data_IF_974691693258
#
_entry.id   IF_974691693258
#
_cell.length_a   1.000
_cell.length_b   1.000
_cell.length_c   1.000
_cell.angle_alpha   90.00
_cell.angle_beta   90.00
_cell.angle_gamma   90.00
#
_symmetry.space_group_name_H-M   'P 1'
#
loop_
_entity.id
_entity.type
_entity.pdbx_description
1 polymer ?
#
# COMPACT_ATOMS: atom_id res chain seq x y z
N UNK A 1 4.57 26.36 2.63
CA UNK A 1 5.28 24.84 2.14
C UNK A 1 6.11 25.09 0.56
N UNK A 2 7.21 25.21 0.25
CA UNK A 2 7.86 25.37 -0.56
C UNK A 2 7.81 23.99 -1.35
N UNK A 3 7.17 23.94 -2.67
CA UNK A 3 7.17 23.05 -3.63
C UNK A 3 8.79 22.80 -3.76
N UNK A 4 8.67 22.04 -3.95
CA UNK A 4 10.38 20.70 -4.67
C UNK A 4 9.84 20.21 -5.72
N UNK A 5 10.10 20.66 -7.27
CA UNK A 5 9.89 19.79 -8.68
C UNK A 5 10.46 18.39 -7.98
N UNK A 6 11.54 17.87 -7.74
CA UNK A 6 11.41 16.09 -7.11
C UNK A 6 10.71 15.83 -6.47
N UNK A 7 10.20 16.66 -5.84
CA UNK A 7 9.04 15.76 -4.84
C UNK A 7 7.67 15.20 -5.75
N UNK A 8 7.38 16.27 -7.01
CA UNK A 8 6.14 16.27 -7.08
C UNK A 8 6.83 15.27 -8.31
N UNK A 9 8.03 15.10 -8.84
CA UNK A 9 8.55 14.36 -10.34
C UNK A 9 8.34 12.52 -9.58
N UNK A 10 8.88 12.47 -8.33
CA UNK A 10 9.06 11.50 -7.70
C UNK A 10 7.64 10.96 -7.18
N UNK A 11 6.68 11.42 -6.44
CA UNK A 11 5.44 11.16 -5.93
C UNK A 11 4.61 10.72 -7.96
N UNK A 12 4.72 11.63 -8.45
CA UNK A 12 3.95 11.19 -9.74
C UNK A 12 4.61 9.89 -10.17
N UNK A 13 5.38 9.78 -10.42
CA UNK A 13 5.98 8.47 -11.02
C UNK A 13 6.14 7.23 -10.05
N UNK A 14 6.38 7.12 -8.45
CA UNK A 14 6.83 6.46 -8.00
C UNK A 14 5.77 5.74 -6.97
N UNK A 15 4.63 7.52 -6.68
CA UNK A 15 3.79 7.18 -5.71
C UNK A 15 4.53 7.56 -4.33
N UNK A 16 5.81 7.63 -4.00
CA UNK A 16 6.06 8.18 -3.05
C UNK A 16 7.58 9.54 -3.24
N UNK A 17 7.96 9.68 -2.27
CA UNK A 17 9.14 10.42 -2.40
C UNK A 17 10.20 9.99 -1.30
N UNK A 18 11.17 9.60 -1.78
CA UNK A 18 12.59 8.91 -1.14
C UNK A 18 13.40 10.15 -0.39
N UNK A 19 13.13 11.36 -1.02
CA UNK A 19 13.80 12.38 -0.23
C UNK A 19 12.54 12.93 1.00
N UNK A 20 11.70 12.41 1.38
CA UNK A 20 11.32 13.20 2.59
C UNK A 20 12.00 12.71 3.69
N UNK A 21 12.22 13.24 4.65
CA UNK A 21 12.43 13.08 5.83
C UNK A 21 12.09 12.32 6.59
N UNK A 22 12.23 11.24 7.27
CA UNK A 22 11.37 9.64 7.77
C UNK A 22 12.42 9.54 9.10
N UNK A 23 11.69 9.88 10.11
CA UNK A 23 12.48 9.21 11.64
C UNK A 23 12.73 7.62 11.49
N UNK A 24 12.49 6.80 10.18
CA UNK A 24 12.95 5.55 10.29
C UNK A 24 14.63 5.50 8.99
N UNK A 25 15.28 4.75 9.82
CA UNK A 25 16.35 4.02 8.60
C UNK A 25 15.98 3.66 7.38
N UNK A 26 16.67 3.51 6.22
CA UNK A 26 16.37 2.89 4.96
C UNK A 26 16.97 1.19 5.44
N UNK A 27 16.31 0.54 4.93
CA UNK A 27 17.41 -0.61 4.67
C UNK A 27 18.17 -1.02 3.79
N UNK A 28 19.82 -1.23 4.39
CA UNK A 28 20.50 -1.85 3.06
C UNK A 28 20.60 -2.99 2.85
N UNK A 29 21.47 -3.41 2.24
CA UNK A 29 21.20 -4.96 1.43
C UNK A 29 21.58 -5.97 2.89
N UNK A 30 22.98 -5.63 3.59
CA UNK A 30 23.32 -6.16 4.93
C UNK A 30 21.90 -6.26 5.48
N UNK A 31 21.25 -5.91 5.94
CA UNK A 31 19.95 -6.41 6.54
C UNK A 31 18.96 -7.48 5.42
N UNK A 32 19.42 -7.53 4.22
CA UNK A 32 18.92 -8.63 3.53
C UNK A 32 19.90 -10.12 3.58
N UNK A 33 21.14 -10.00 4.20
CA UNK A 33 22.12 -10.91 4.06
C UNK A 33 21.64 -12.26 4.57
N UNK A 34 21.53 -13.40 3.57
CA UNK A 34 21.13 -14.55 3.99
C UNK A 34 22.10 -15.63 5.29
N UNK A 35 20.93 -15.47 6.31
CA UNK A 35 21.17 -16.76 7.49
C UNK A 35 20.52 -17.65 7.61
N UNK A 36 21.37 -18.94 7.81
CA UNK A 36 20.47 -20.39 7.88
C UNK A 36 19.80 -20.18 9.42
N UNK A 37 18.53 -20.50 9.42
CA UNK A 37 17.10 -20.57 10.52
C UNK A 37 16.65 -21.73 10.30
N UNK A 38 16.98 -22.60 11.22
CA UNK A 38 16.23 -23.92 11.60
C UNK A 38 15.24 -23.37 11.97
N UNK A 39 13.81 -23.98 11.85
CA UNK A 39 12.60 -23.85 12.34
C UNK A 39 12.09 -22.36 12.45
N UNK A 40 12.30 -21.76 11.29
CA UNK A 40 12.10 -21.02 11.16
C UNK A 40 10.08 -20.37 11.28
N UNK A 41 9.47 -21.49 10.83
CA UNK A 41 8.03 -21.24 10.95
C UNK A 41 7.09 -21.03 12.52
N UNK A 42 8.06 -21.64 13.53
CA UNK A 42 7.84 -21.57 14.68
C UNK A 42 8.57 -20.23 15.27
N UNK A 43 9.45 -19.61 14.81
CA UNK A 43 10.13 -18.34 15.17
C UNK A 43 9.46 -17.18 14.77
N UNK A 44 8.57 -17.23 13.87
CA UNK A 44 8.14 -16.03 12.89
C UNK A 44 6.51 -16.58 13.79
N UNK A 45 5.74 -17.64 13.83
CA UNK A 45 4.51 -17.64 15.02
C UNK A 45 5.38 -16.86 16.30
N UNK A 46 6.00 -17.62 16.99
CA UNK A 46 6.43 -16.69 18.63
C UNK A 46 6.95 -14.79 18.32
N UNK A 47 7.10 -14.76 17.37
CA UNK A 47 7.67 -13.00 16.97
C UNK A 47 6.15 -12.49 17.02
N UNK A 48 5.47 -13.12 16.63
CA UNK A 48 3.88 -12.40 15.94
C UNK A 48 3.27 -12.86 17.14
N UNK A 49 3.12 -13.97 17.97
CA UNK A 49 2.70 -14.04 18.91
C UNK A 49 2.43 -13.11 20.37
N UNK A 50 4.58 -12.66 20.55
CA UNK A 50 4.36 -11.97 21.81
C UNK A 50 4.70 -10.43 21.08
N UNK A 51 4.66 -9.96 19.81
CA UNK A 51 4.07 -8.58 19.21
C UNK A 51 2.37 -8.11 19.91
N UNK A 52 1.77 -9.32 19.23
CA UNK A 52 0.00 -9.00 20.05
C UNK A 52 0.16 -9.57 21.50
N UNK A 53 0.97 -10.08 21.90
CA UNK A 53 0.46 -10.39 23.65
C UNK A 53 1.13 -8.90 24.46
N UNK A 54 2.64 -8.11 24.20
CA UNK A 54 2.82 -7.20 24.69
C UNK A 54 2.12 -5.88 24.52
N UNK A 55 1.32 -5.89 22.74
CA UNK A 55 0.88 -4.63 22.15
C UNK A 55 -0.56 -4.50 22.65
N UNK A 56 -1.58 -5.47 22.60
CA UNK A 56 -2.63 -5.67 23.45
C UNK A 56 -2.54 -5.52 24.74
N UNK A 57 -1.92 -6.32 25.55
CA UNK A 57 -1.42 -5.91 27.26
C UNK A 57 -2.75 -6.52 28.10
N UNK A 58 -3.02 -4.97 28.92
CA UNK A 58 -4.59 -5.62 29.45
C UNK A 58 -6.15 -5.01 28.76
N UNK A 59 -5.86 -4.87 27.28
CA UNK A 59 -7.03 -4.04 27.10
C UNK A 59 -7.85 -5.40 27.01
N UNK A 60 -9.38 -5.20 26.89
CA UNK A 60 -10.39 -5.94 27.33
C UNK A 60 -11.03 -5.92 25.86
N UNK A 61 -10.77 -5.01 24.80
CA UNK A 61 -11.44 -4.92 23.58
C UNK A 61 -10.50 -4.44 22.36
N UNK A 62 -10.39 -4.74 21.25
CA UNK A 62 -9.89 -4.17 20.28
C UNK A 62 -9.97 -4.44 18.70
N UNK A 63 -9.54 -3.53 18.02
CA UNK A 63 -10.10 -3.68 16.33
C UNK A 63 -9.01 -4.75 15.97
N UNK A 64 -9.88 -4.92 14.73
CA UNK A 64 -8.89 -5.55 13.49
C UNK A 64 -9.35 -5.00 12.47
N UNK A 65 -8.32 -4.99 11.50
CA UNK A 65 -8.68 -4.81 9.92
C UNK A 65 -8.78 -5.88 9.11
N UNK A 66 -9.92 -6.67 9.29
CA UNK A 66 -10.43 -7.71 8.56
C UNK A 66 -10.63 -7.75 6.70
N UNK A 67 -9.18 -8.05 6.35
CA UNK A 67 -9.77 -8.58 4.84
C UNK A 67 -9.97 -9.98 3.88
N UNK A 68 -10.03 -10.71 5.18
CA UNK A 68 -10.23 -12.25 4.66
C UNK A 68 -9.24 -13.01 3.53
N UNK A 69 -7.79 -11.80 3.65
CA UNK A 69 -6.77 -12.34 3.36
C UNK A 69 -5.82 -12.79 4.15
N UNK A 70 -4.80 -13.35 3.64
CA UNK A 70 -4.05 -14.53 4.40
C UNK A 70 -3.18 -13.82 5.99
N UNK A 71 -3.07 -12.72 5.45
CA UNK A 71 -2.34 -11.88 6.70
C UNK A 71 -3.56 -11.41 7.49
N UNK A 72 -4.27 -10.81 7.43
CA UNK A 72 -5.75 -10.53 8.59
C UNK A 72 -5.98 -11.19 9.26
N UNK A 73 -6.50 -12.31 8.42
CA UNK A 73 -6.92 -13.76 9.10
C UNK A 73 -6.01 -14.44 9.85
N UNK A 74 -4.56 -14.31 10.00
CA UNK A 74 -3.07 -14.64 10.59
C UNK A 74 -3.69 -13.90 12.14
N UNK A 75 -3.25 -13.16 11.69
CA UNK A 75 -3.31 -11.76 12.91
C UNK A 75 -4.57 -12.13 13.55
N UNK A 76 -5.59 -12.03 13.20
CA UNK A 76 -7.18 -12.61 13.88
C UNK A 76 -6.84 -13.82 15.06
N UNK A 77 -6.29 -14.67 13.92
CA UNK A 77 -6.55 -16.40 14.68
C UNK A 77 -5.65 -16.33 15.89
N UNK A 78 -4.69 -16.24 15.62
CA UNK A 78 -3.08 -15.65 16.27
C UNK A 78 -3.83 -14.83 17.61
N UNK A 79 -4.34 -13.65 17.55
CA UNK A 79 -5.04 -12.76 18.58
C UNK A 79 -5.71 -13.62 19.37
N UNK A 80 -6.79 -14.24 18.86
CA UNK A 80 -8.19 -15.30 19.68
C UNK A 80 -7.08 -16.27 20.18
N UNK A 81 -6.08 -16.54 19.76
CA UNK A 81 -5.33 -17.87 20.80
C UNK A 81 -4.75 -17.62 21.73
N UNK A 82 -4.36 -16.74 21.69
CA UNK A 82 -3.33 -15.88 23.06
C UNK A 82 -4.34 -15.30 23.93
N UNK A 83 -5.76 -14.47 23.24
CA UNK A 83 -6.56 -13.76 24.48
C UNK A 83 -8.01 -14.38 23.94
N UNK A 84 -8.58 -15.31 24.63
CA UNK A 84 -9.52 -16.49 24.16
C UNK A 84 -10.94 -15.58 24.76
N UNK A 85 -11.02 -14.59 26.05
CA UNK A 85 -11.99 -13.94 25.84
C UNK A 85 -12.01 -12.33 25.18
N UNK A 86 -10.84 -11.94 24.61
CA UNK A 86 -10.58 -10.78 24.57
C UNK A 86 -12.45 -10.09 23.26
N UNK A 87 -12.71 -9.44 23.56
CA UNK A 87 -13.44 -8.60 22.60
C UNK A 87 -13.15 -8.21 21.43
N UNK A 88 -13.36 -8.54 20.27
CA UNK A 88 -13.21 -8.28 18.82
C UNK A 88 -13.75 -7.96 17.77
N UNK A 89 -13.48 -6.33 17.68
CA UNK A 89 -14.47 -5.47 16.59
C UNK A 89 -13.74 -5.61 15.03
N UNK A 90 -14.17 -6.59 14.26
CA UNK A 90 -13.52 -7.24 12.93
C UNK A 90 -14.02 -5.60 12.13
N UNK A 91 -13.39 -5.23 11.46
CA UNK A 91 -13.54 -3.81 10.72
C UNK A 91 -13.08 -4.29 9.32
N UNK A 92 -13.95 -3.93 7.87
CA UNK A 92 -14.02 -4.54 6.93
C UNK A 92 -14.38 -3.11 5.71
N UNK A 93 -14.26 -2.89 4.77
CA UNK A 93 -14.49 -1.94 3.95
C UNK A 93 -14.85 -2.57 2.56
N UNK A 94 -15.96 -2.30 2.58
CA UNK A 94 -16.66 -2.42 1.25
C UNK A 94 -16.88 -1.14 0.47
N UNK A 95 -16.16 -1.55 -0.68
CA UNK A 95 -15.92 -0.53 -1.62
C UNK A 95 -17.67 -0.69 -2.38
N UNK A 96 -18.16 0.25 -2.90
CA UNK A 96 -19.32 -0.04 -4.07
C UNK A 96 -19.30 -0.68 -5.23
N UNK A 97 -17.81 -0.70 -5.87
CA UNK A 97 -17.93 -1.02 -7.01
C UNK A 97 -16.65 -2.13 -7.14
N UNK A 98 -16.07 -2.55 -5.70
CA UNK A 98 -15.04 -3.31 -6.21
C UNK A 98 -15.74 -4.61 -5.58
N UNK A 99 -14.66 -5.98 -5.85
CA UNK A 99 -15.30 -7.62 -5.54
C UNK A 99 -15.42 -7.31 -4.08
N UNK A 100 -16.42 -7.94 -4.19
CA UNK A 100 -17.24 -8.05 -2.33
C UNK A 100 -16.08 -9.54 -1.99
N UNK A 101 -15.60 -9.15 -0.92
CA UNK A 101 -14.58 -9.82 -0.24
C UNK A 101 -15.34 -9.86 1.68
N UNK A 102 -16.16 -9.45 1.23
CA UNK A 102 -17.05 -9.62 2.47
C UNK A 102 -17.80 -10.79 2.96
N UNK A 103 -17.90 -11.57 2.43
CA UNK A 103 -18.84 -13.30 2.42
C UNK A 103 -17.59 -13.59 3.10
N UNK A 104 -16.00 -13.61 2.78
CA UNK A 104 -14.95 -14.47 3.34
C UNK A 104 -14.99 -13.95 5.02
N UNK A 105 -14.45 -12.87 4.58
CA UNK A 105 -14.57 -11.80 6.15
C UNK A 105 -15.60 -12.10 7.29
N UNK A 106 -16.75 -11.70 6.68
CA UNK A 106 -17.89 -12.88 7.69
C UNK A 106 -17.76 -14.13 7.82
N UNK A 107 -17.38 -15.22 7.22
CA UNK A 107 -17.28 -16.46 7.94
C UNK A 107 -16.09 -16.45 8.88
N UNK A 108 -14.68 -15.52 8.50
CA UNK A 108 -14.28 -15.55 9.11
C UNK A 108 -14.10 -14.80 10.71
N UNK A 109 -15.10 -13.92 10.77
CA UNK A 109 -15.07 -13.04 11.98
C UNK A 109 -16.05 -14.39 13.00
N UNK A 110 -17.54 -14.75 12.25
CA UNK A 110 -18.19 -15.54 13.01
C UNK A 110 -17.20 -17.02 13.53
N UNK A 111 -16.15 -17.34 12.93
CA UNK A 111 -15.31 -18.29 12.99
C UNK A 111 -14.42 -18.03 14.23
N UNK A 112 -14.11 -16.57 14.57
CA UNK A 112 -13.07 -16.35 15.79
C UNK A 112 -14.30 -15.72 16.76
N UNK A 113 -15.29 -15.64 16.25
CA UNK A 113 -16.27 -14.88 17.82
C UNK A 113 -16.19 -13.37 18.12
N UNK A 114 -16.01 -12.42 16.55
CA UNK A 114 -15.76 -11.19 16.64
C UNK A 114 -17.02 -10.67 15.94
N UNK A 115 -17.30 -9.66 16.48
CA UNK A 115 -18.16 -8.57 15.86
C UNK A 115 -18.07 -7.81 14.62
N UNK A 116 -18.58 -8.00 13.87
CA UNK A 116 -18.52 -7.64 12.47
C UNK A 116 -18.98 -6.50 11.96
N UNK A 117 -18.39 -5.46 11.27
CA UNK A 117 -18.54 -4.33 10.75
C UNK A 117 -18.21 -3.91 10.08
N UNK A 118 -19.24 -3.95 8.38
CA UNK A 118 -18.93 -3.26 7.39
C UNK A 118 -19.05 -1.87 7.33
N UNK A 119 -17.58 -0.93 6.75
CA UNK A 119 -17.87 0.42 6.23
C UNK A 119 -18.50 0.31 4.74
N UNK A 120 -19.48 1.12 4.29
CA UNK A 120 -20.04 0.96 3.22
C UNK A 120 -19.29 2.34 2.77
N UNK A 121 -18.49 2.22 1.33
CA UNK A 121 -18.06 3.41 1.10
C UNK A 121 -18.39 3.79 -0.59
N UNK A 122 -19.63 4.51 -0.67
CA UNK A 122 -20.11 5.16 -2.05
C UNK A 122 -18.87 5.75 -3.09
N UNK A 123 -18.84 6.51 -2.57
CA UNK A 123 -17.80 7.56 -3.17
C UNK A 123 -16.58 7.46 -2.29
N UNK A 124 -15.68 6.95 -2.49
CA UNK A 124 -14.10 6.93 -2.44
C UNK A 124 -13.29 7.95 -2.17
N UNK A 125 -13.67 9.06 -2.94
CA UNK A 125 -13.04 10.25 -3.23
C UNK A 125 -13.39 11.20 -3.10
N UNK A 126 -14.42 11.16 -2.14
CA UNK A 126 -15.49 12.42 -1.32
C UNK A 126 -14.83 12.87 -0.23
N UNK A 127 -14.16 12.20 0.87
CA UNK A 127 -13.20 12.61 1.48
C UNK A 127 -11.73 12.72 1.45
N UNK A 128 -11.75 12.66 0.35
CA UNK A 128 -10.30 12.95 -0.48
C UNK A 128 -9.07 13.91 0.53
N UNK A 129 -10.01 15.47 0.25
CA UNK A 129 -9.43 16.26 1.34
C UNK A 129 -9.38 16.32 2.44
N UNK A 130 -10.15 15.55 3.34
CA UNK A 130 -9.81 15.51 4.53
C UNK A 130 -8.55 14.61 5.06
N UNK A 131 -8.37 13.47 3.98
CA UNK A 131 -7.54 12.34 4.50
C UNK A 131 -6.12 13.34 4.31
N UNK A 132 -5.90 13.87 2.99
CA UNK A 132 -4.77 14.87 2.62
C UNK A 132 -4.62 16.24 3.38
N UNK A 133 -5.64 16.34 4.08
CA UNK A 133 -5.34 17.35 5.40
C UNK A 133 -4.84 17.05 6.22
N UNK A 134 -4.96 15.64 6.38
CA UNK A 134 -4.11 14.94 8.11
C UNK A 134 -2.66 14.84 7.77
N UNK A 135 -2.65 13.79 6.39
CA UNK A 135 -1.26 13.34 6.25
C UNK A 135 -0.14 14.33 5.33
N UNK A 136 -1.10 15.27 4.80
CA UNK A 136 -0.45 16.55 4.14
C UNK A 136 0.51 16.13 2.96
N UNK A 137 0.46 14.92 1.97
CA UNK A 137 0.44 14.67 1.08
C UNK A 137 -0.08 14.25 -0.53
N UNK A 138 0.41 14.32 -1.48
CA UNK A 138 -1.15 14.22 -2.23
C UNK A 138 -1.03 13.16 -3.12
N UNK A 139 -1.72 11.77 -1.98
CA UNK A 139 -1.89 10.74 -1.97
C UNK A 139 -3.09 10.41 -2.47
N UNK A 140 -3.48 9.51 -3.83
CA UNK A 140 -5.15 9.36 -3.40
C UNK A 140 -5.50 8.09 -2.75
N UNK A 141 -4.83 7.65 -2.68
CA UNK A 141 -5.17 5.97 -1.90
C UNK A 141 -5.62 5.90 -0.43
N UNK A 142 -6.24 6.35 -0.05
CA UNK A 142 -6.59 6.53 1.60
C UNK A 142 -7.17 5.99 2.09
N UNK A 143 -7.61 4.84 1.57
CA UNK A 143 -9.04 3.68 2.19
C UNK A 143 -8.54 3.44 3.76
N UNK A 144 -7.53 3.54 4.10
CA UNK A 144 -7.39 3.52 6.07
C UNK A 144 -7.69 4.57 6.54
N UNK A 145 -7.58 5.52 5.83
CA UNK A 145 -8.42 7.31 6.96
C UNK A 145 -9.99 6.10 7.25
N UNK A 146 -10.62 5.64 6.47
CA UNK A 146 -11.84 5.09 6.66
C UNK A 146 -11.88 4.23 7.87
N UNK A 147 -10.83 3.16 7.92
CA UNK A 147 -10.47 2.31 8.61
C UNK A 147 -10.33 2.25 10.09
N UNK A 148 -9.16 3.12 10.12
CA UNK A 148 -9.15 4.28 11.38
C UNK A 148 -10.21 4.97 12.00
N UNK A 149 -11.01 5.78 11.28
CA UNK A 149 -11.97 6.46 11.76
C UNK A 149 -12.47 5.68 12.49
N UNK A 150 -13.24 4.49 11.71
CA UNK A 150 -14.22 3.79 12.05
C UNK A 150 -13.93 3.12 13.82
N UNK A 151 -12.32 2.42 13.57
CA UNK A 151 -12.10 1.68 14.54
C UNK A 151 -12.17 2.52 16.46
N UNK A 152 -11.89 3.98 16.06
CA UNK A 152 -11.78 4.83 16.93
C UNK A 152 -13.46 4.69 18.05
N UNK A 153 -14.63 3.89 17.38
CA UNK A 153 -15.56 4.30 17.62
C UNK A 153 -15.64 3.19 18.91
N UNK A 154 -15.17 2.12 18.23
CA UNK A 154 -15.26 0.43 19.09
C UNK A 154 -14.01 0.44 20.28
N UNK A 155 -12.76 0.91 19.78
CA UNK A 155 -11.59 0.61 20.86
C UNK A 155 -10.08 1.16 20.53
N UNK A 156 -9.49 1.48 21.52
CA UNK A 156 -8.14 2.53 21.24
C UNK A 156 -6.90 1.76 20.27
N UNK A 157 -7.17 0.19 20.33
CA UNK A 157 -6.34 -0.06 19.40
C UNK A 157 -6.90 -0.83 18.18
N UNK A 158 -6.02 -0.77 16.76
CA UNK A 158 -6.44 -1.20 15.70
C UNK A 158 -5.01 -2.42 15.03
N UNK A 159 -5.76 -3.59 15.61
CA UNK A 159 -4.65 -4.21 14.49
C UNK A 159 -5.07 -4.69 13.14
N UNK A 160 -3.71 -4.97 12.57
CA UNK A 160 -3.55 -5.30 10.99
C UNK A 160 -2.45 -6.31 10.59
N UNK A 161 -2.75 -6.55 9.02
CA UNK A 161 -2.04 -7.40 8.45
C UNK A 161 -0.85 -7.03 7.50
N UNK A 162 -0.12 -5.43 7.84
CA UNK A 162 0.22 -4.81 7.09
C UNK A 162 1.82 -5.48 7.08
N UNK A 163 2.16 -4.99 5.84
CA UNK A 163 3.62 -5.79 6.26
C UNK A 163 3.86 -6.67 5.25
N UNK A 164 2.74 -7.81 5.33
CA UNK A 164 2.98 -9.25 5.24
C UNK A 164 3.52 -9.32 3.53
N UNK A 165 2.85 -8.41 2.49
CA UNK A 165 3.41 -8.81 1.54
C UNK A 165 5.06 -7.88 1.32
N UNK A 166 5.05 -7.24 1.83
CA UNK A 166 6.86 -6.91 1.67
C UNK A 166 7.62 -7.50 2.14
N UNK A 167 7.34 -8.20 3.10
CA UNK A 167 8.05 -9.35 3.91
C UNK A 167 8.24 -10.47 3.79
N UNK A 168 7.16 -11.29 3.38
CA UNK A 168 7.42 -12.61 2.98
C UNK A 168 6.34 -12.87 1.27
N UNK A 169 6.85 -12.10 0.55
CA UNK A 169 6.90 -11.89 -0.91
C UNK A 169 5.23 -12.31 -1.53
N UNK A 170 4.40 -11.06 -0.89
CA UNK A 170 3.16 -11.28 -1.56
C UNK A 170 2.70 -10.76 -3.10
N UNK A 171 3.35 -9.86 -3.33
CA UNK A 171 3.60 -9.22 -4.91
C UNK A 171 3.73 -10.07 -6.30
N UNK A 172 3.21 -11.41 -5.94
CA UNK A 172 3.73 -12.57 -6.90
C UNK A 172 3.65 -12.43 -8.30
N UNK A 173 2.75 -11.39 -8.63
CA UNK A 173 2.96 -10.96 -10.10
C UNK A 173 3.82 -10.19 -11.07
N UNK A 174 4.98 -9.32 -9.56
CA UNK A 174 5.90 -8.68 -10.18
C UNK A 174 6.57 -9.25 -10.28
N UNK A 175 6.83 -10.26 -8.92
CA UNK A 175 8.02 -10.86 -8.89
C UNK A 175 8.16 -12.24 -10.41
N UNK A 176 6.74 -12.74 -11.19
CA UNK A 176 6.84 -13.83 -12.37
C UNK A 176 7.52 -12.72 -13.41
N UNK A 177 6.73 -11.85 -13.31
CA UNK A 177 7.20 -10.76 -14.66
C UNK A 177 8.84 -10.30 -14.52
N UNK A 178 9.16 -9.90 -13.72
CA UNK A 178 10.22 -9.48 -13.40
C UNK A 178 11.06 -11.13 -13.94
N UNK A 179 11.13 -12.00 -13.06
CA UNK A 179 12.02 -13.16 -13.41
C UNK A 179 11.69 -13.73 -14.39
N UNK A 180 10.86 -13.55 -15.65
CA UNK A 180 10.79 -13.60 -17.19
C UNK A 180 11.52 -13.40 -18.03
N UNK A 181 11.63 -11.97 -17.54
CA UNK A 181 12.53 -11.05 -18.72
C UNK A 181 13.88 -10.84 -17.97
N UNK A 182 14.33 -11.48 -16.76
CA UNK A 182 15.57 -11.35 -16.53
C UNK A 182 16.98 -11.53 -16.94
N UNK A 183 17.73 -11.64 -17.11
CA UNK A 183 18.93 -12.01 -18.15
C UNK A 183 19.94 -11.59 -17.14
N UNK A 184 21.19 -12.57 -17.23
CA UNK A 184 22.42 -12.52 -16.46
C UNK A 184 23.12 -11.68 -16.62
N UNK A 185 22.99 -10.68 -18.23
CA UNK A 185 23.83 -9.88 -18.84
C UNK A 185 23.80 -8.26 -17.99
N UNK A 186 21.84 -8.41 -17.28
CA UNK A 186 21.20 -7.11 -16.75
C UNK A 186 22.32 -6.29 -15.67
N UNK A 187 22.56 -5.23 -16.07
CA UNK A 187 22.90 -4.02 -15.17
C UNK A 187 22.29 -3.64 -14.03
N UNK A 188 22.81 -3.12 -13.01
CA UNK A 188 21.51 -2.48 -11.96
C UNK A 188 20.94 -1.41 -12.52
N UNK A 189 21.10 -0.60 -13.20
CA UNK A 189 20.21 0.17 -14.26
C UNK A 189 19.07 -0.61 -14.61
N UNK A 190 19.20 -1.60 -15.75
CA UNK A 190 18.38 -2.32 -15.97
C UNK A 190 17.52 -2.99 -15.57
N UNK A 191 17.82 -3.89 -14.13
CA UNK A 191 17.27 -4.48 -12.77
C UNK A 191 16.34 -2.98 -12.93
N UNK A 192 16.81 -1.84 -12.91
CA UNK A 192 16.12 -0.98 -11.91
C UNK A 192 14.89 -0.39 -12.67
N UNK A 193 14.89 -0.50 -14.66
CA UNK A 193 14.13 -0.40 -15.43
C UNK A 193 13.16 -1.11 -15.10
N UNK A 194 13.55 -2.52 -15.70
CA UNK A 194 12.56 -3.91 -15.24
C UNK A 194 11.94 -3.72 -13.91
N UNK A 195 12.62 -3.74 -12.93
CA UNK A 195 11.47 -3.42 -11.82
C UNK A 195 10.41 -2.06 -11.61
N UNK A 196 10.90 -1.04 -12.31
CA UNK A 196 9.82 0.10 -13.00
C UNK A 196 8.46 -0.39 -13.77
N UNK A 197 8.80 -0.97 -14.94
CA UNK A 197 8.11 -1.73 -15.61
C UNK A 197 7.05 -2.70 -15.12
N UNK A 198 7.31 -3.84 -13.82
CA UNK A 198 6.67 -4.62 -13.43
C UNK A 198 5.57 -3.83 -12.40
N UNK A 199 5.82 -2.68 -12.54
CA UNK A 199 4.38 -1.83 -11.77
C UNK A 199 3.40 -1.61 -12.38
N UNK A 200 2.63 -2.43 -13.34
CA UNK A 200 2.08 -2.35 -14.47
C UNK A 200 0.14 -1.46 -14.31
N UNK A 201 0.61 -0.87 -12.94
CA UNK A 201 -0.74 0.13 -12.48
C UNK A 201 -0.13 1.17 -12.45
N UNK A 202 1.13 1.49 -12.86
CA UNK A 202 1.48 3.03 -12.33
C UNK A 202 2.61 3.64 -12.98
N UNK A 203 3.16 2.52 -13.84
CA UNK A 203 4.45 3.09 -15.12
C UNK A 203 3.28 3.22 -16.28
N UNK A 204 4.36 3.91 -16.96
CA UNK A 204 3.84 4.61 -18.12
C UNK A 204 4.78 5.39 -18.92
N UNK A 205 5.18 4.89 -20.19
CA UNK A 205 5.98 4.95 -20.69
C UNK A 205 6.18 7.12 -21.45
N UNK A 206 4.94 7.52 -21.46
CA UNK A 206 5.00 8.68 -22.06
C UNK A 206 4.94 10.11 -20.56
N UNK A 207 5.62 9.29 -19.23
CA UNK A 207 5.45 10.01 -17.98
C UNK A 207 5.86 11.43 -18.18
N UNK A 208 7.03 11.56 -18.97
CA UNK A 208 7.77 12.53 -19.49
C UNK A 208 6.65 13.82 -19.56
N UNK A 209 5.79 13.71 -20.57
CA UNK A 209 4.60 14.36 -21.31
C UNK A 209 3.48 14.80 -20.33
N UNK A 210 3.86 14.48 -19.22
CA UNK A 210 2.62 14.42 -18.08
C UNK A 210 3.34 16.04 -17.32
N UNK A 211 4.47 16.27 -17.14
CA UNK A 211 4.76 17.77 -16.76
C UNK A 211 4.76 18.69 -17.45
N UNK A 212 4.42 19.85 -16.95
CA UNK A 212 4.54 21.03 -17.41
C UNK A 212 6.09 21.51 -17.45
N UNK A 213 6.29 22.72 -17.56
CA UNK A 213 7.46 23.68 -17.57
C UNK A 213 8.39 23.42 -16.65
N UNK A 214 7.54 23.85 -15.36
CA UNK A 214 8.31 23.37 -13.87
C UNK A 214 9.11 22.38 -13.54
N UNK A 215 8.61 21.35 -14.16
CA UNK A 215 9.48 20.16 -14.08
C UNK A 215 10.25 19.38 -15.12
N UNK A 216 11.51 19.63 -14.67
CA UNK A 216 12.58 18.60 -15.69
C UNK A 216 12.46 17.27 -15.53
N UNK A 217 11.85 16.14 -16.02
CA UNK A 217 11.81 14.76 -16.07
C UNK A 217 12.45 14.68 -16.94
N UNK A 218 13.23 13.18 -16.02
CA UNK A 218 14.20 12.82 -16.74
C UNK A 218 14.34 11.30 -16.16
N UNK A 219 13.61 10.24 -16.86
CA UNK A 219 13.58 8.66 -16.63
C UNK A 219 15.18 8.36 -15.41
N UNK A 220 16.28 8.88 -15.99
CA UNK A 220 17.57 8.45 -15.21
C UNK A 220 17.57 8.59 -14.00
N UNK A 221 17.56 10.16 -13.52
CA UNK A 221 16.73 11.06 -11.99
C UNK A 221 16.00 9.50 -11.44
N UNK A 222 14.90 8.87 -12.12
CA UNK A 222 14.40 7.91 -11.29
C UNK A 222 14.69 6.68 -10.97
N UNK A 223 15.59 5.86 -12.03
CA UNK A 223 16.02 5.05 -12.12
C UNK A 223 17.57 5.32 -11.13
N UNK A 224 17.80 6.17 -11.10
CA UNK A 224 19.22 6.49 -10.52
C UNK A 224 18.54 6.02 -8.30
N UNK A 225 17.57 6.29 -8.02
CA UNK A 225 17.26 6.20 -7.02
C UNK A 225 16.94 4.76 -6.76
N UNK A 226 16.61 3.90 -7.56
CA UNK A 226 16.59 2.30 -7.26
C UNK A 226 17.46 1.94 -7.54
N UNK A 227 18.70 2.26 -8.16
CA UNK A 227 19.99 1.43 -8.39
C UNK A 227 20.67 0.79 -7.61
N UNK A 228 20.88 1.90 -5.91
CA UNK A 228 21.32 1.26 -4.96
C UNK A 228 21.17 -0.33 -4.85
N UNK A 229 19.44 -0.83 -5.10
CA UNK A 229 18.65 -1.67 -4.58
C UNK A 229 18.93 -2.85 -5.44
N UNK A 230 19.71 -2.58 -6.36
CA UNK A 230 19.85 -3.81 -7.49
C UNK A 230 21.65 -3.60 -7.62
N UNK A 231 22.07 -3.17 -6.84
CA UNK A 231 23.85 -2.75 -7.22
C UNK A 231 24.68 -3.29 -6.12
N UNK A 232 24.08 -5.03 -5.74
CA UNK A 232 24.60 -5.53 -4.76
C UNK A 232 24.54 -7.01 -4.85
N UNK A 233 25.05 -7.45 -3.94
CA UNK A 233 25.14 -9.39 -4.05
C UNK A 233 23.66 -10.13 -3.47
N UNK A 234 22.85 -9.80 -3.62
CA UNK A 234 21.79 -10.37 -3.62
C UNK A 234 20.80 -11.45 -4.31
N UNK A 235 20.24 -12.31 -4.21
CA UNK A 235 19.89 -12.83 -5.61
C UNK A 235 19.09 -12.11 -5.43
N UNK A 236 17.84 -11.91 -7.26
CA UNK A 236 17.42 -10.80 -7.79
C UNK A 236 15.81 -10.87 -6.95
N UNK A 237 15.42 -11.78 -6.38
CA UNK A 237 14.17 -11.32 -5.54
C UNK A 237 14.30 -10.56 -4.38
N UNK A 238 15.30 -10.55 -3.70
CA UNK A 238 15.60 -10.56 -2.49
C UNK A 238 15.98 -8.78 -2.64
N UNK A 239 16.53 -8.78 -3.98
CA UNK A 239 16.70 -7.89 -4.60
C UNK A 239 15.36 -6.32 -4.62
N UNK A 240 14.28 -7.23 -5.21
CA UNK A 240 13.26 -6.51 -5.34
C UNK A 240 12.09 -6.69 -3.76
N UNK A 241 12.52 -7.48 -2.86
CA UNK A 241 11.96 -7.38 -1.60
C UNK A 241 12.92 -5.96 -0.89
N UNK A 242 14.27 -5.65 -1.13
CA UNK A 242 14.86 -4.70 -0.77
C UNK A 242 14.10 -3.36 -0.72
N UNK A 243 13.94 -3.63 -2.66
CA UNK A 243 13.29 -2.16 -2.92
C UNK A 243 12.04 -1.59 -3.01
N UNK A 244 11.13 -2.91 -2.40
CA UNK A 244 9.67 -2.90 -1.86
C UNK A 244 9.41 -1.90 -0.29
N UNK A 245 10.45 -2.37 0.35
CA UNK A 245 10.89 -2.32 1.49
C UNK A 245 11.07 -0.57 1.92
N UNK A 246 12.15 -0.23 1.03
CA UNK A 246 12.48 1.11 0.97
C UNK A 246 11.77 1.87 -0.13
N UNK A 247 10.77 1.29 -0.38
CA UNK A 247 9.83 2.13 -1.57
C UNK A 247 8.54 2.90 -0.76
N UNK A 248 7.27 2.45 -1.00
CA UNK A 248 6.10 2.48 -1.15
C UNK A 248 5.51 2.55 0.44
N UNK A 249 6.22 1.23 0.88
CA UNK A 249 5.76 1.00 2.22
C UNK A 249 6.59 1.82 3.55
N UNK A 250 7.51 2.14 3.15
CA UNK A 250 8.55 3.53 4.15
C UNK A 250 8.36 4.74 3.64
N UNK A 251 8.19 5.32 2.69
CA UNK A 251 7.57 6.45 2.30
C UNK A 251 6.39 7.28 2.05
N UNK A 252 5.22 6.05 1.94
CA UNK A 252 4.15 6.40 1.85
C UNK A 252 3.17 5.59 3.00
N UNK A 253 3.12 4.33 2.77
CA UNK A 253 2.28 3.99 3.31
C UNK A 253 2.89 4.11 5.00
N UNK A 254 3.55 3.35 6.03
CA UNK A 254 3.69 4.08 6.72
C UNK A 254 3.40 5.66 7.17
N UNK A 255 3.78 6.14 7.03
CA UNK A 255 3.78 7.91 7.18
C UNK A 255 2.35 8.29 7.46
N UNK A 256 1.46 7.64 6.22
CA UNK A 256 0.48 8.35 5.84
C UNK A 256 -0.37 7.25 6.87
N UNK A 257 -0.22 6.48 7.22
CA UNK A 257 -1.07 5.52 8.47
C UNK A 257 -0.77 6.42 9.82
N UNK A 258 0.27 6.59 10.09
CA UNK A 258 0.76 7.06 11.35
C UNK A 258 -0.02 8.42 11.39
N UNK A 259 0.37 9.08 10.93
CA UNK A 259 -0.80 10.39 10.48
C UNK A 259 -2.47 10.38 11.30
N UNK A 260 -3.16 8.84 10.44
CA UNK A 260 -4.12 9.24 10.61
C UNK A 260 -4.10 8.38 11.96
N UNK A 261 -3.39 7.00 12.07
CA UNK A 261 -3.49 6.64 13.60
C UNK A 261 -3.55 7.94 14.81
N UNK A 262 -2.69 8.96 15.06
CA UNK A 262 -2.31 10.14 15.22
C UNK A 262 -3.30 11.01 15.64
N UNK A 263 -4.28 11.47 14.50
CA UNK A 263 -5.28 11.95 14.12
C UNK A 263 -6.78 11.33 15.36
N UNK A 264 -6.70 10.36 15.02
CA UNK A 264 -7.94 9.61 15.54
C UNK A 264 -7.62 9.39 16.90
N UNK A 265 -6.77 9.17 17.30
CA UNK A 265 -6.03 8.78 18.77
C UNK A 265 -6.13 7.39 19.12
N UNK A 266 -5.83 6.39 17.90
CA UNK A 266 -6.15 5.06 17.86
C UNK A 266 -4.60 4.39 17.51
N UNK A 267 -3.90 3.66 18.77
CA UNK A 267 -2.71 3.05 18.64
C UNK A 267 -3.13 1.88 17.46
N UNK A 268 -2.04 2.17 16.56
CA UNK A 268 -1.26 1.48 15.47
C UNK A 268 -0.90 -0.51 16.12
N UNK A 269 -1.69 -1.31 15.96
CA UNK A 269 -0.76 -2.99 16.40
C UNK A 269 -0.62 -3.28 14.80
N UNK A 270 0.52 -3.31 14.38
CA UNK A 270 0.96 -3.99 12.83
C UNK A 270 2.16 -5.52 13.57
N UNK A 271 1.62 -7.17 13.47
CA UNK A 271 2.43 -7.37 14.37
C UNK A 271 3.61 -8.39 13.30
N UNK A 272 3.06 -7.93 11.87
CA UNK A 272 4.26 -8.43 10.49
C UNK A 272 4.79 -6.85 10.37
N UNK A 273 4.59 -6.07 11.06
CA UNK A 273 6.14 -5.12 10.73
C UNK A 273 6.78 -4.56 12.08
N UNK A 274 6.33 -5.45 12.58
CA UNK A 274 7.18 -5.24 14.13
C UNK A 274 8.86 -5.81 13.96
N UNK A 275 9.77 -4.87 14.75
CA UNK A 275 11.50 -4.66 14.38
C UNK A 275 11.58 -5.78 14.36
N UNK A 276 11.06 -6.49 15.60
CA UNK A 276 12.02 -8.57 15.50
C UNK A 276 11.24 -9.22 14.60
N UNK A 277 10.83 -8.97 13.98
CA UNK A 277 10.38 -10.07 12.89
C UNK A 277 10.84 -9.28 11.17
N UNK A 278 10.64 -8.11 10.84
CA UNK A 278 11.46 -7.21 9.76
C UNK A 278 12.59 -8.17 10.06
N UNK A 279 13.73 -7.82 11.10
CA UNK A 279 15.14 -8.33 11.60
C UNK A 279 15.37 -9.36 11.35
N UNK A 280 14.34 -10.62 11.83
CA UNK A 280 14.56 -12.20 11.50
C UNK A 280 14.24 -12.38 9.67
N UNK A 281 13.13 -12.03 9.50
CA UNK A 281 12.33 -12.41 8.10
C UNK A 281 13.22 -12.36 6.68
N UNK A 282 13.90 -10.62 7.34
CA UNK A 282 15.13 -10.13 5.80
C UNK A 282 15.70 -11.12 5.80
N UNK A 283 16.47 -11.66 6.66
CA UNK A 283 17.70 -12.46 6.57
C UNK A 283 17.13 -14.20 6.07
N UNK A 284 16.00 -14.43 5.59
CA UNK A 284 15.26 -15.58 5.34
C UNK A 284 15.42 -15.67 3.36
N UNK A 285 15.96 -16.82 3.06
CA UNK A 285 16.17 -17.07 1.48
C UNK A 285 14.86 -16.75 1.00
N UNK A 286 14.59 -15.85 -0.12
CA UNK A 286 13.43 -16.09 -0.69
C UNK A 286 12.53 -17.15 -1.30
N UNK A 287 13.04 -18.34 -1.27
CA UNK A 287 12.24 -19.77 -1.93
C UNK A 287 11.79 -19.85 -0.37
N UNK A 288 11.81 -19.52 0.65
CA UNK A 288 11.23 -19.44 2.07
C UNK A 288 9.89 -19.07 2.11
N UNK A 289 10.25 -17.85 1.24
CA UNK A 289 8.40 -16.73 1.15
C UNK A 289 7.75 -17.02 -0.09
N UNK A 290 8.60 -17.47 -1.16
CA UNK A 290 8.27 -17.45 -2.72
C UNK A 290 8.73 -18.39 -3.48
N UNK A 291 7.67 -19.15 -3.66
CA UNK A 291 7.89 -20.43 -5.21
C UNK A 291 7.64 -19.59 -6.07
N UNK A 292 8.56 -19.75 -6.55
CA UNK A 292 8.26 -18.60 -8.59
C UNK A 292 7.36 -19.94 -9.18
N UNK A 293 7.65 -21.84 -9.16
CA UNK A 293 7.02 -22.98 -10.21
C UNK A 293 5.59 -22.76 -10.00
N UNK A 294 4.97 -22.56 -8.66
CA UNK A 294 3.77 -22.63 -8.26
C UNK A 294 3.02 -20.55 -8.01
N UNK A 295 3.62 -19.86 -8.63
CA UNK A 295 3.67 -18.31 -8.48
C UNK A 295 3.20 -18.09 -6.87
N UNK A 296 3.25 -18.93 -5.58
CA UNK A 296 2.82 -18.80 -4.59
C UNK A 296 4.15 -17.73 -3.40
N UNK A 297 3.31 -16.59 -2.91
CA UNK A 297 3.69 -16.04 -1.82
C UNK A 297 3.50 -16.46 -0.38
N UNK A 298 3.99 -15.33 0.78
CA UNK A 298 3.69 -15.97 2.20
C UNK A 298 4.00 -17.05 2.24
N UNK A 299 4.83 -18.02 1.74
CA UNK A 299 4.68 -19.60 2.08
C UNK A 299 4.67 -19.57 3.88
N UNK A 300 5.42 -18.87 4.70
CA UNK A 300 5.43 -19.33 5.59
C UNK A 300 4.14 -18.77 7.04
N UNK A 301 3.80 -17.79 6.12
CA UNK A 301 2.14 -17.45 6.85
C UNK A 301 1.15 -17.78 6.53
N UNK A 302 0.74 -18.75 5.34
CA UNK A 302 0.58 -19.86 4.79
C UNK A 302 0.22 -20.97 5.98
N UNK A 303 1.45 -21.58 6.27
CA UNK A 303 1.80 -22.64 7.00
C UNK A 303 1.47 -22.68 7.85
N UNK A 304 1.72 -21.27 8.84
CA UNK A 304 1.18 -21.33 10.08
C UNK A 304 -0.49 -21.23 10.57
N UNK A 305 -0.98 -20.25 9.72
CA UNK A 305 -2.13 -20.16 9.23
C UNK A 305 -2.90 -21.83 8.88
N UNK A 306 -2.46 -22.32 8.02
CA UNK A 306 -3.67 -24.02 8.00
C UNK A 306 -3.17 -24.54 10.01
N UNK A 307 -2.46 -24.18 10.20
CA UNK A 307 -2.64 -24.51 11.96
C UNK A 307 -3.58 -24.26 13.01
N UNK A 308 -4.46 -22.91 12.52
CA UNK A 308 -5.23 -22.76 13.19
C UNK A 308 -6.33 -22.32 12.86
N UNK A 309 -6.63 -22.43 11.32
CA UNK A 309 -8.18 -22.32 10.83
C UNK A 309 -8.30 -23.45 10.01
N UNK A 310 -9.58 -23.61 9.52
CA UNK A 310 -9.85 -24.72 8.43
C UNK A 310 -9.41 -24.22 6.68
N UNK A 311 -8.65 -25.21 6.01
CA UNK A 311 -8.11 -24.61 4.89
C UNK A 311 -9.03 -23.94 4.04
N UNK A 312 -10.67 -24.36 3.86
CA UNK A 312 -11.54 -23.54 3.29
C UNK A 312 -11.49 -21.48 4.06
N UNK A 313 -10.62 -21.44 4.67
CA UNK A 313 -10.96 -19.51 5.07
C UNK A 313 -9.09 -19.20 4.48
N UNK A 314 -8.66 -20.22 3.47
CA UNK A 314 -7.67 -20.03 3.23
C UNK A 314 -7.49 -19.72 1.60
N UNK A 315 -7.55 -18.46 1.12
CA UNK A 315 -7.73 -18.27 -0.17
C UNK A 315 -6.26 -18.04 -1.14
N UNK A 316 -6.29 -18.62 -2.54
CA UNK A 316 -5.16 -19.03 -2.98
C UNK A 316 -4.61 -17.82 -3.79
N UNK A 317 -5.55 -16.86 -4.11
CA UNK A 317 -5.73 -15.42 -4.83
C UNK A 317 -5.28 -14.40 -3.68
N UNK A 318 -4.46 -13.36 -3.89
CA UNK A 318 -4.09 -12.55 -3.14
C UNK A 318 -5.49 -11.67 -3.09
N UNK A 319 -6.14 -11.43 -1.92
CA UNK A 319 -7.42 -10.88 -1.52
C UNK A 319 -6.81 -9.42 -0.57
N UNK A 320 -7.48 -8.38 -0.76
CA UNK A 320 -6.67 -7.19 0.17
C UNK A 320 -7.95 -5.99 0.33
N UNK A 321 -7.68 -4.79 0.79
CA UNK A 321 -8.52 -3.50 0.80
C UNK A 321 -8.10 -2.84 -0.30
N UNK A 322 -8.62 -3.08 -1.26
CA UNK A 322 -8.23 -2.59 -2.74
C UNK A 322 -9.39 -2.38 -3.39
N UNK A 323 -9.65 -0.82 -3.49
CA UNK A 323 -10.00 0.06 -4.48
C UNK A 323 -10.06 -0.28 -6.17
N UNK A 324 -10.98 -1.21 -6.50
CA UNK A 324 -11.37 -1.74 -8.11
C UNK A 324 -11.45 0.11 -8.63
N UNK A 325 -10.19 0.59 -9.25
CA UNK A 325 -9.45 1.93 -9.89
C UNK A 325 -10.79 2.24 -11.36
N UNK A 326 -10.80 0.86 -11.92
CA UNK A 326 -11.43 1.02 -13.27
C UNK A 326 -12.60 1.53 -12.82
N UNK A 327 -13.57 0.62 -11.72
CA UNK A 327 -15.06 0.91 -11.28
C UNK A 327 -15.24 2.60 -11.38
N UNK A 328 -14.20 2.92 -9.74
CA UNK A 328 -14.23 4.12 -9.50
C UNK A 328 -14.19 5.01 -10.39
N UNK A 329 -13.14 4.91 -11.09
CA UNK A 329 -13.28 5.24 -12.63
C UNK A 329 -14.67 6.04 -13.21
N UNK A 330 -15.28 4.96 -13.37
CA UNK A 330 -16.80 4.82 -14.20
C UNK A 330 -17.60 5.05 -13.38
N UNK A 331 -18.01 5.34 -12.00
CA UNK A 331 -18.90 5.55 -11.14
C UNK A 331 -19.07 7.14 -10.57
N UNK A 332 -17.25 7.80 -10.23
CA UNK A 332 -17.50 8.87 -9.79
C UNK A 332 -16.12 9.91 -10.64
N UNK A 333 -14.60 9.04 -10.54
CA UNK A 333 -13.37 9.27 -10.38
C UNK A 333 -13.47 9.97 -12.04
N UNK A 334 -14.03 9.81 -12.99
CA UNK A 334 -14.20 10.69 -14.08
C UNK A 334 -14.60 12.08 -14.10
N UNK A 335 -15.88 12.20 -13.12
CA UNK A 335 -16.07 13.57 -13.12
C UNK A 335 -15.63 14.57 -12.33
N UNK A 336 -15.19 13.90 -11.37
CA UNK A 336 -14.62 14.82 -10.36
C UNK A 336 -13.39 15.14 -10.90
N UNK A 337 -13.01 14.00 -11.63
CA UNK A 337 -11.52 14.48 -12.32
C UNK A 337 -11.63 15.63 -13.24
N UNK A 338 -12.66 15.71 -14.44
CA UNK A 338 -12.76 16.52 -15.23
C UNK A 338 -13.61 17.75 -14.45
N UNK A 339 -13.77 17.86 -13.17
CA UNK A 339 -14.22 18.62 -12.70
C UNK A 339 -13.18 19.96 -12.25
N UNK A 340 -12.53 18.86 -11.46
CA UNK A 340 -11.41 19.91 -10.64
C UNK A 340 -10.13 20.07 -11.52
N UNK A 341 -10.06 19.08 -12.58
CA UNK A 341 -8.70 19.34 -13.50
C UNK A 341 -9.24 20.20 -14.64
N UNK A 342 -10.44 20.46 -14.70
CA UNK A 342 -10.43 21.50 -16.07
C UNK A 342 -10.04 22.79 -16.13
N UNK A 343 -10.05 23.06 -14.39
CA UNK A 343 -9.47 24.09 -14.11
C UNK A 343 -8.22 24.58 -13.08
N UNK A 344 -7.51 23.48 -12.99
CA UNK A 344 -6.51 23.21 -12.03
C UNK A 344 -6.01 24.03 -11.89
N UNK A 345 -5.15 24.52 -11.03
CA UNK A 345 -4.06 25.63 -10.30
C UNK A 345 -2.70 24.62 -10.97
N UNK A 346 -2.46 23.21 -10.46
CA UNK A 346 -1.32 22.59 -10.96
C UNK A 346 -1.10 23.04 -12.27
N UNK A 347 -2.16 23.15 -13.09
CA UNK A 347 -1.26 23.18 -14.75
C UNK A 347 -1.15 24.68 -14.89
N UNK A 348 -2.23 25.69 -14.37
CA UNK A 348 -1.70 27.21 -14.36
C UNK A 348 -0.60 27.39 -13.54
N UNK A 349 0.11 26.88 -12.89
CA UNK A 349 1.12 27.35 -12.70
C UNK A 349 2.18 26.65 -13.22
N UNK A 350 1.94 26.01 -14.30
CA UNK A 350 2.65 25.19 -15.27
C UNK A 350 3.65 23.64 -14.31
N UNK A 351 3.11 22.93 -13.50
CA UNK A 351 3.43 21.93 -12.57
C UNK A 351 3.06 20.58 -13.45
N UNK A 352 1.90 20.49 -14.82
CA UNK A 352 1.31 19.26 -14.98
C UNK A 352 0.88 20.42 -16.54
N UNK A 353 1.18 19.61 -17.60
CA UNK A 353 0.68 19.50 -18.90
C UNK A 353 -0.67 19.75 -18.81
N UNK A 354 -1.10 20.68 -19.80
CA UNK A 354 -2.86 20.99 -19.97
C UNK A 354 -2.91 20.14 -21.03
N UNK A 355 -1.77 20.09 -22.08
CA UNK A 355 -2.53 18.89 -23.35
C UNK A 355 -1.91 17.83 -22.88
N UNK A 356 -1.56 17.05 -22.11
CA UNK A 356 -1.07 16.04 -21.67
C UNK A 356 -2.90 15.61 -21.08
N UNK A 357 -3.55 16.16 -20.10
CA UNK A 357 -4.48 15.57 -19.47
C UNK A 357 -5.75 15.75 -20.76
N UNK A 358 -5.71 16.70 -21.72
CA UNK A 358 -6.79 16.75 -22.80
C UNK A 358 -6.52 16.04 -23.17
N UNK A 359 -5.75 15.07 -23.72
CA UNK A 359 -5.24 14.05 -24.82
C UNK A 359 -5.68 13.10 -24.33
N UNK A 360 -5.15 12.44 -22.76
CA UNK A 360 -5.26 11.53 -21.99
C UNK A 360 -6.68 11.09 -21.84
N UNK A 361 -7.57 12.11 -21.23
CA UNK A 361 -8.54 12.47 -20.83
C UNK A 361 -9.84 12.18 -22.06
N UNK A 362 -9.58 12.79 -23.29
CA UNK A 362 -10.43 11.91 -23.96
C UNK A 362 -10.02 10.12 -24.16
N UNK A 363 -8.69 9.86 -24.54
CA UNK A 363 -8.31 8.52 -24.59
C UNK A 363 -8.92 7.44 -24.12
N UNK A 364 -9.52 7.57 -22.77
CA UNK A 364 -9.58 6.51 -21.77
C UNK A 364 -11.54 6.15 -22.07
N UNK A 365 -12.09 7.56 -22.64
CA UNK A 365 -13.26 7.07 -23.61
C UNK A 365 -13.44 6.11 -24.28
N UNK A 366 -12.27 5.94 -24.97
CA UNK A 366 -12.52 5.09 -25.94
C UNK A 366 -11.34 3.65 -25.95
N UNK A 367 -10.39 3.56 -24.63
CA UNK A 367 -9.84 2.62 -24.43
C UNK A 367 -9.20 2.92 -23.02
N UNK A 368 -10.09 2.12 -21.40
CA UNK A 368 -10.37 2.37 -20.71
C UNK A 368 -8.68 1.84 -19.86
N UNK A 369 -7.77 2.52 -19.65
CA UNK A 369 -6.34 1.75 -18.96
C UNK A 369 -6.14 1.94 -17.37
N UNK A 370 -6.04 1.20 -17.09
CA UNK A 370 -5.58 1.43 -15.19
C UNK A 370 -4.72 2.43 -15.07
N UNK A 371 -3.79 2.07 -15.66
CA UNK A 371 -2.31 3.03 -15.81
C UNK A 371 -2.80 4.56 -15.57
N UNK A 372 -3.39 4.81 -17.07
CA UNK A 372 -3.78 6.84 -17.01
C UNK A 372 -4.77 6.85 -16.10
N UNK A 373 -5.56 5.92 -15.64
CA UNK A 373 -6.63 5.65 -14.39
C UNK A 373 -6.16 6.30 -13.03
N UNK A 374 -5.29 5.57 -13.05
CA UNK A 374 -4.21 6.31 -11.42
C UNK A 374 -3.34 7.36 -11.90
N UNK A 375 -3.12 7.77 -12.73
CA UNK A 375 -2.19 8.80 -13.27
C UNK A 375 -3.18 10.38 -12.87
N UNK A 376 -4.39 10.27 -13.47
CA UNK A 376 -5.57 11.16 -13.02
C UNK A 376 -6.14 10.94 -11.94
N UNK A 377 -6.37 9.89 -10.96
CA UNK A 377 -6.35 9.93 -9.62
C UNK A 377 -5.01 10.60 -8.64
N UNK A 378 -3.81 9.83 -9.07
CA UNK A 378 -2.29 10.78 -8.66
C UNK A 378 -2.64 12.34 -9.14
N UNK A 379 -2.81 13.41 -10.06
CA UNK A 379 -3.28 14.21 -10.42
C UNK A 379 -4.30 14.84 -9.53
N UNK A 380 -5.76 14.38 -9.48
CA UNK A 380 -6.54 14.82 -8.51
C UNK A 380 -5.91 15.08 -7.44
N UNK A 381 -5.34 14.07 -6.70
CA UNK A 381 -4.95 14.16 -5.21
C UNK A 381 -3.78 15.40 -5.34
N UNK A 382 -3.25 15.62 -6.04
CA UNK A 382 -2.34 16.39 -6.33
C UNK A 382 -2.46 18.11 -6.58
N UNK A 383 -3.73 17.93 -7.20
CA UNK A 383 -4.57 19.56 -7.61
C UNK A 383 -5.45 19.54 -5.61
N UNK A 384 -5.95 18.90 -5.08
CA UNK A 384 -6.53 19.28 -3.94
C UNK A 384 -5.69 19.23 -2.86
N UNK A 385 -4.51 18.66 -2.81
CA UNK A 385 -3.24 19.29 -2.04
C UNK A 385 -2.59 20.86 -2.30
N UNK A 386 -2.73 20.85 -3.08
CA UNK A 386 -2.30 22.08 -4.34
C UNK A 386 -3.56 23.13 -3.54
N UNK A 387 -4.58 22.98 -3.80
CA UNK A 387 -5.56 24.18 -3.56
C UNK A 387 -5.64 24.26 -2.02
N UNK A 388 -5.42 22.93 -1.29
CA UNK A 388 -5.33 23.17 -0.01
C UNK A 388 -4.00 24.19 0.69
N UNK A 389 -2.77 23.73 0.35
CA UNK A 389 -1.60 23.82 1.34
C UNK A 389 -0.95 25.31 0.49
N UNK A 390 -1.58 25.69 -0.71
CA UNK A 390 -0.64 26.37 -1.68
C UNK A 390 -1.25 27.61 -1.97
N UNK A 391 -2.32 27.60 -2.63
CA UNK A 391 -3.20 28.70 -2.89
C UNK A 391 -4.47 28.70 -1.83
N UNK A 392 -4.88 28.14 -0.88
CA UNK A 392 -5.73 28.22 0.12
C UNK A 392 -6.99 28.66 -0.07
N UNK A 393 -7.42 27.87 -1.39
CA UNK A 393 -8.44 27.91 -1.97
C UNK A 393 -9.68 26.69 -1.54
N UNK A 394 -9.10 25.96 -0.79
CA UNK A 394 -9.87 24.21 -0.20
C UNK A 394 -9.30 24.15 0.90
N UNK A 395 -10.32 23.89 1.91
CA UNK A 395 -10.58 23.29 3.61
C UNK A 395 -10.46 21.83 3.44
N UNK A 396 -9.69 21.41 4.18
CA UNK A 396 -9.38 19.87 4.54
C UNK A 396 -10.86 19.39 4.62
N UNK A 397 -12.09 19.97 5.31
CA UNK A 397 -13.46 19.40 5.41
C UNK A 397 -14.19 19.23 3.79
N UNK A 398 -14.02 19.87 2.81
CA UNK A 398 -14.36 20.31 1.84
C UNK A 398 -14.67 18.46 1.00
N UNK A 399 -15.95 18.47 1.21
CA UNK A 399 -16.38 17.10 0.42
C UNK A 399 -16.12 17.44 -1.50
N UNK A 400 -15.70 16.38 -1.90
CA UNK A 400 -15.45 16.67 -3.34
C UNK A 400 -16.88 16.03 -4.27
N UNK A 401 -17.12 17.01 -4.85
CA UNK A 401 -18.56 17.06 -5.45
C UNK A 401 -18.24 16.60 -7.20
N UNK A 402 -19.22 15.53 -7.74
CA UNK A 402 -19.16 15.30 -9.09
C UNK A 402 -19.89 16.68 -10.18
#
# INVERSE_FOLDING_TARGET
MEINQNMIRNILTLRYDPLIDIKKKKFSWEDFELKNHSNHLSRIEEIICDTIKTGVGNEKQVSVALSGGVDSTLVISLLRKIFPDIGIDAISVKFADSVDETNIATKIAENFNADYHIIPIDNFLEELPNAIGIFKMPFWDTHWYHVVKTAKQFSKILISGDGGDELFGGYTFRYEKFLSKLSDNMTPIDKAKLYMECHERDWVSDQKDLFGSKVNFIWDDIYSILVPYFDNKLPPINQIFLADMNGKLLFNWIPMNTSFFEYFDVKSLTPLLSKNLISFATHLDYNIKYNPDKNLGKIPLREILVKHVDPNFITPKKQGFSVNTVNLWKSHGKKICDYYLSDARIVKDQWISEDWIKSHFKKLDDNLDVRYVNKFLGLLAFEVWYRIFVTKEMRPETKLKE
#
